data_IF_277874042796
#
_entry.id   IF_277874042796
#
_cell.length_a   1.000
_cell.length_b   1.000
_cell.length_c   1.000
_cell.angle_alpha   90.00
_cell.angle_beta   90.00
_cell.angle_gamma   90.00
#
_symmetry.space_group_name_H-M   'P 1'
#
loop_
_entity.id
_entity.type
_entity.pdbx_description
1 polymer ?
#
# COMPACT_ATOMS: atom_id res chain seq x y z
N UNK A 1 -23.67 35.77 -4.03
CA UNK A 1 -24.53 34.26 -4.14
C UNK A 1 -23.51 33.88 -6.07
N UNK A 2 -22.26 33.11 -5.33
CA UNK A 2 -21.62 32.83 -6.68
C UNK A 2 -21.54 31.16 -6.05
N UNK A 3 -22.28 30.33 -6.47
CA UNK A 3 -22.25 28.92 -6.54
C UNK A 3 -21.35 28.09 -7.38
N UNK A 4 -20.08 27.96 -6.43
CA UNK A 4 -19.00 27.29 -7.37
C UNK A 4 -19.49 26.17 -7.53
N UNK A 5 -19.96 25.51 -8.78
CA UNK A 5 -20.14 24.17 -9.39
C UNK A 5 -18.81 24.15 -10.44
N UNK A 6 -17.91 23.44 -9.10
CA UNK A 6 -17.05 23.03 -10.17
C UNK A 6 -17.10 21.56 -10.02
N UNK A 7 -16.92 21.15 -12.03
CA UNK A 7 -17.43 20.13 -12.39
C UNK A 7 -17.19 18.62 -11.96
N UNK A 8 -18.29 17.39 -11.81
CA UNK A 8 -17.74 16.19 -11.18
C UNK A 8 -16.36 15.71 -12.19
N UNK A 9 -16.61 15.93 -13.17
CA UNK A 9 -15.45 15.21 -14.24
C UNK A 9 -13.35 15.65 -13.98
N UNK A 10 -12.91 16.82 -13.16
CA UNK A 10 -11.77 16.96 -12.62
C UNK A 10 -11.46 16.02 -11.51
N UNK A 11 -12.27 16.00 -10.21
CA UNK A 11 -12.21 15.61 -8.78
C UNK A 11 -12.27 13.87 -9.17
N UNK A 12 -12.84 13.42 -10.18
CA UNK A 12 -12.28 11.66 -10.06
C UNK A 12 -11.85 11.51 -10.84
N UNK A 13 -11.12 12.53 -11.96
CA UNK A 13 -9.56 11.74 -12.54
C UNK A 13 -8.49 12.15 -11.65
N UNK A 14 -8.26 12.84 -10.75
CA UNK A 14 -7.40 12.75 -9.68
C UNK A 14 -7.51 11.71 -8.91
N UNK A 15 -8.83 11.34 -8.24
CA UNK A 15 -8.83 10.53 -7.28
C UNK A 15 -8.82 9.33 -7.68
N UNK A 16 -9.37 8.93 -8.96
CA UNK A 16 -9.02 7.47 -9.49
C UNK A 16 -7.23 7.14 -10.24
N UNK A 17 -6.65 8.37 -10.35
CA UNK A 17 -5.53 8.45 -10.29
C UNK A 17 -4.52 8.20 -9.08
N UNK A 18 -5.25 8.66 -8.41
CA UNK A 18 -4.21 8.39 -6.64
C UNK A 18 -4.66 7.23 -6.34
N UNK A 19 -5.90 6.40 -6.48
CA UNK A 19 -5.59 5.12 -6.00
C UNK A 19 -5.43 4.07 -6.90
N UNK A 20 -4.80 4.06 -8.20
CA UNK A 20 -4.33 3.77 -9.24
C UNK A 20 -2.94 3.72 -8.89
N UNK A 21 -2.27 5.06 -8.35
CA UNK A 21 -0.72 4.72 -7.75
C UNK A 21 -0.65 4.18 -6.40
N UNK A 22 -1.47 4.56 -5.47
CA UNK A 22 -1.37 3.36 -4.42
C UNK A 22 -1.86 2.00 -4.46
N UNK A 23 -2.71 1.63 -5.23
CA UNK A 23 -2.41 -0.05 -5.58
C UNK A 23 -1.09 -0.16 -6.19
N UNK A 24 -0.59 0.46 -7.32
CA UNK A 24 0.80 -0.46 -7.75
C UNK A 24 1.39 -0.06 -6.73
N UNK A 25 1.80 0.97 -6.12
CA UNK A 25 2.68 1.35 -4.31
C UNK A 25 2.92 0.26 -3.72
N UNK A 26 1.44 -0.01 -3.54
CA UNK A 26 1.12 -1.22 -2.44
C UNK A 26 1.80 -2.79 -2.78
N UNK A 27 1.60 -2.77 -4.46
CA UNK A 27 1.83 -4.42 -4.71
C UNK A 27 3.43 -4.57 -5.05
N UNK A 28 4.49 -3.18 -5.29
CA UNK A 28 5.59 -2.67 -5.05
C UNK A 28 6.35 -3.27 -4.12
N UNK A 29 5.26 -3.00 -2.50
CA UNK A 29 6.23 -2.63 -1.63
C UNK A 29 5.90 -4.15 -0.82
N UNK A 30 4.95 -5.21 -1.09
CA UNK A 30 5.00 -6.47 -0.97
C UNK A 30 5.94 -6.71 -1.13
N UNK A 31 6.39 -7.44 -2.80
CA UNK A 31 7.65 -7.86 -3.52
C UNK A 31 8.54 -7.34 -2.80
N UNK A 32 8.66 -6.22 -2.34
CA UNK A 32 10.64 -5.84 -1.33
C UNK A 32 10.65 -6.27 -0.15
N UNK A 33 9.55 -6.36 0.40
CA UNK A 33 8.84 -6.83 1.65
C UNK A 33 9.26 -8.63 1.45
N UNK A 34 8.76 -8.93 0.80
CA UNK A 34 9.12 -10.81 0.71
C UNK A 34 10.44 -10.92 -0.29
N UNK A 35 10.90 -10.36 -0.86
CA UNK A 35 12.48 -10.16 -0.91
C UNK A 35 13.18 -9.98 0.37
N UNK A 36 13.22 -9.47 0.80
CA UNK A 36 13.78 -9.01 1.99
C UNK A 36 14.00 -10.08 3.17
N UNK A 37 12.53 -10.49 3.07
CA UNK A 37 12.57 -11.64 4.49
C UNK A 37 13.47 -13.27 3.87
N UNK A 38 13.12 -13.08 2.40
CA UNK A 38 14.08 -14.18 1.61
C UNK A 38 15.29 -13.87 2.02
N UNK A 39 16.00 -12.74 1.49
CA UNK A 39 17.33 -12.16 2.01
C UNK A 39 17.68 -12.49 3.61
N UNK A 40 17.28 -12.38 4.42
CA UNK A 40 17.11 -12.87 5.87
C UNK A 40 17.24 -13.92 6.14
N UNK A 41 16.75 -14.75 5.44
CA UNK A 41 16.53 -16.25 5.81
C UNK A 41 17.60 -17.04 5.48
N UNK A 42 18.06 -16.48 4.04
CA UNK A 42 19.22 -17.22 3.33
C UNK A 42 20.79 -16.60 3.85
N UNK A 43 20.37 -15.72 4.79
CA UNK A 43 21.48 -15.01 5.33
C UNK A 43 22.35 -15.73 5.46
N UNK A 44 24.06 -16.25 4.59
CA UNK A 44 24.85 -16.89 5.32
C UNK A 44 26.79 -15.91 5.90
N UNK A 45 26.08 -14.78 5.71
CA UNK A 45 27.21 -13.52 6.19
C UNK A 45 27.00 -13.62 7.25
N UNK A 46 28.09 -12.39 7.97
CA UNK A 46 28.33 -11.96 9.58
C UNK A 46 26.88 -11.19 9.76
N UNK A 47 27.15 -11.43 11.16
CA UNK A 47 26.19 -11.32 12.02
C UNK A 47 25.50 -9.62 12.30
N UNK A 48 26.43 -8.48 11.59
CA UNK A 48 26.04 -7.23 10.97
C UNK A 48 25.61 -7.02 9.84
N UNK A 49 25.75 -8.21 8.76
CA UNK A 49 25.32 -8.27 7.54
C UNK A 49 23.61 -8.51 7.66
N UNK A 50 23.48 -9.19 8.72
CA UNK A 50 22.20 -9.87 9.41
C UNK A 50 21.32 -9.04 9.47
N UNK A 51 21.71 -7.91 10.82
CA UNK A 51 20.99 -6.77 11.54
C UNK A 51 20.81 -5.64 10.24
N UNK A 52 21.63 -5.35 9.74
CA UNK A 52 21.17 -4.48 8.40
C UNK A 52 20.30 -4.89 7.36
N UNK A 53 19.92 -6.35 6.77
CA UNK A 53 18.74 -7.03 6.31
C UNK A 53 18.21 -6.85 7.27
N UNK A 54 17.55 -7.09 8.43
CA UNK A 54 16.65 -7.06 9.43
C UNK A 54 15.99 -5.57 9.41
N UNK A 55 16.92 -4.37 9.63
CA UNK A 55 16.49 -3.36 9.86
C UNK A 55 16.41 -2.66 8.43
N UNK A 56 16.68 -3.00 7.50
CA UNK A 56 15.83 -2.70 5.88
C UNK A 56 14.59 -3.17 5.76
N UNK A 57 14.34 -4.55 6.22
CA UNK A 57 13.14 -5.16 6.10
C UNK A 57 12.05 -4.50 7.08
N UNK A 58 12.64 -4.51 8.50
CA UNK A 58 11.52 -3.57 9.15
C UNK A 58 11.23 -2.71 8.85
N UNK A 59 11.92 -1.34 7.70
CA UNK A 59 11.84 -0.24 7.35
C UNK A 59 10.50 -0.28 6.14
N UNK A 60 11.03 -1.23 5.46
CA UNK A 60 9.88 -1.39 4.43
C UNK A 60 8.62 -2.23 4.93
N UNK A 61 8.50 -2.74 5.70
CA UNK A 61 6.98 -3.29 6.29
C UNK A 61 6.37 -2.38 6.85
N UNK A 62 7.35 -1.53 7.64
CA UNK A 62 6.28 -0.24 8.07
C UNK A 62 6.06 0.94 7.55
N UNK A 63 6.71 1.01 5.94
CA UNK A 63 6.35 1.62 4.65
C UNK A 63 4.93 0.97 3.63
N UNK A 64 4.91 -0.47 3.82
CA UNK A 64 3.81 -1.02 3.37
C UNK A 64 2.48 -0.77 4.46
N UNK A 65 3.02 -0.67 5.45
CA UNK A 65 1.78 -0.86 6.67
C UNK A 65 1.38 0.46 6.28
N UNK A 66 2.03 1.53 6.27
CA UNK A 66 1.17 3.49 5.69
C UNK A 66 0.58 2.93 4.49
N UNK A 67 1.05 2.69 3.51
CA UNK A 67 0.55 2.50 2.41
C UNK A 67 -0.45 1.88 1.94
N UNK A 68 -0.70 0.75 2.99
CA UNK A 68 -1.82 -0.30 3.05
C UNK A 68 -3.29 0.92 3.72
N UNK A 69 -2.75 1.43 4.66
CA UNK A 69 -3.79 2.42 5.21
C UNK A 69 -3.73 3.34 4.44
N UNK A 70 -3.67 4.08 3.87
CA UNK A 70 -3.73 5.15 2.83
C UNK A 70 -4.71 4.34 1.65
N UNK A 71 -4.46 3.31 1.35
CA UNK A 71 -5.42 2.63 0.11
C UNK A 71 -6.41 2.01 1.36
N UNK A 72 -6.49 2.17 2.75
CA UNK A 72 -7.77 1.95 3.04
C UNK A 72 -8.57 2.98 3.47
N UNK A 73 -7.66 4.39 3.28
CA UNK A 73 -8.60 5.71 3.96
C UNK A 73 -9.44 6.16 2.13
N UNK A 74 -8.56 5.80 1.03
CA UNK A 74 -9.55 5.90 -0.35
C UNK A 74 -10.25 5.24 -0.31
N UNK A 75 -10.66 3.78 -0.19
CA UNK A 75 -11.51 2.96 0.16
C UNK A 75 -12.65 3.38 0.76
N UNK A 76 -12.61 4.32 2.10
CA UNK A 76 -13.51 4.86 2.93
C UNK A 76 -13.91 5.93 1.95
N UNK A 77 -13.49 6.94 1.38
CA UNK A 77 -13.28 8.08 0.39
C UNK A 77 -14.98 7.77 -0.85
N UNK A 78 -14.24 6.78 -1.05
CA UNK A 78 -14.89 6.11 -2.19
C UNK A 78 -16.45 6.10 -2.19
N UNK A 79 -16.92 7.13 -3.34
CA UNK A 79 -18.00 7.18 -3.26
C UNK A 79 -19.04 6.73 -3.65
N UNK A 80 -18.44 5.44 -4.86
CA UNK A 80 -19.19 3.86 -5.62
C UNK A 80 -18.95 2.27 -5.50
N UNK A 81 -20.24 2.14 -4.47
CA UNK A 81 -20.06 1.14 -3.44
C UNK A 81 -19.49 -0.03 -3.74
N UNK A 82 -19.36 -0.10 -5.24
CA UNK A 82 -18.50 -1.23 -5.98
C UNK A 82 -17.04 -1.30 -5.72
N UNK A 83 -16.42 -0.08 -5.91
CA UNK A 83 -15.13 0.70 -6.45
C UNK A 83 -14.75 0.53 -4.73
N UNK A 84 -15.64 0.82 -3.70
CA UNK A 84 -15.43 0.50 -2.32
C UNK A 84 -15.00 -0.57 -1.82
N UNK A 85 -16.09 -1.74 -2.25
CA UNK A 85 -15.78 -2.74 -1.74
C UNK A 85 -14.25 -4.01 -2.39
N UNK A 86 -14.55 -3.25 -3.95
CA UNK A 86 -12.98 -4.11 -4.31
C UNK A 86 -12.05 -3.51 -3.45
N UNK A 87 -11.64 -2.30 -3.50
CA UNK A 87 -10.48 -1.63 -2.54
C UNK A 87 -10.36 -2.60 -1.51
N UNK A 88 -11.79 -2.47 -0.20
CA UNK A 88 -11.43 -3.12 1.01
C UNK A 88 -11.05 -4.96 0.98
N UNK A 89 -11.64 -5.35 0.19
CA UNK A 89 -10.94 -6.58 -0.48
C UNK A 89 -9.68 -6.83 -0.45
N UNK A 90 -9.42 -5.85 -1.44
CA UNK A 90 -7.69 -5.61 -1.72
C UNK A 90 -6.78 -4.89 -0.25
N UNK A 91 -7.26 -4.27 0.33
CA UNK A 91 -6.68 -4.27 1.17
C UNK A 91 -6.41 -5.29 2.44
N UNK A 92 -8.09 -5.90 2.76
CA UNK A 92 -7.76 -7.24 3.57
C UNK A 92 -6.76 -8.27 3.30
N UNK A 93 -6.57 -8.28 2.02
CA UNK A 93 -5.43 -9.36 1.04
C UNK A 93 -4.14 -8.94 1.33
N UNK A 94 -4.11 -7.59 1.51
CA UNK A 94 -2.81 -7.44 1.57
C UNK A 94 -2.26 -7.55 3.40
N UNK A 95 -3.43 -6.95 4.01
CA UNK A 95 -3.16 -7.12 5.47
C UNK A 95 -3.14 -8.55 5.95
N UNK A 96 -3.41 -9.86 5.16
CA UNK A 96 -3.60 -11.07 5.53
C UNK A 96 -2.03 -11.42 5.19
N UNK A 97 -1.15 -11.05 4.14
CA UNK A 97 -0.22 -11.47 3.81
C UNK A 97 1.21 -10.71 5.18
N UNK A 98 0.54 -9.52 5.51
CA UNK A 98 1.66 -9.02 6.32
C UNK A 98 1.39 -9.72 7.80
N UNK A 99 0.41 -10.68 7.95
CA UNK A 99 0.41 -11.60 9.25
C UNK A 99 0.86 -13.26 9.45
N UNK A 100 1.35 -13.47 7.54
CA UNK A 100 2.03 -14.83 7.55
C UNK A 100 3.41 -14.59 7.53
#
# INVERSE_FOLDING_TARGET
VTVARVCDGYVSLSEANSESVARETCRSQDLLVYVSQSDINHCTGPLELLNELNCEGRTKLAALRKHIDRLESLAKEQEKPLERIELLREVASHKEQLTR
#
